data_IF_761145699763
#
_entry.id   IF_761145699763
#
_cell.length_a   1.000
_cell.length_b   1.000
_cell.length_c   1.000
_cell.angle_alpha   90.00
_cell.angle_beta   90.00
_cell.angle_gamma   90.00
#
_symmetry.space_group_name_H-M   'P 1'
#
loop_
_entity.id
_entity.type
_entity.pdbx_description
1 polymer ?
#
# COMPACT_ATOMS: atom_id res chain seq x y z
N UNK A 1 -24.02 -1.19 -15.25
CA UNK A 1 -22.92 -2.20 -15.15
C UNK A 1 -21.24 -1.75 -14.42
N UNK A 2 -21.51 -1.00 -13.15
CA UNK A 2 -20.56 -0.77 -12.42
C UNK A 2 -19.41 -1.60 -12.45
N UNK A 3 -17.58 -1.27 -13.27
CA UNK A 3 -16.75 -1.47 -13.02
C UNK A 3 -16.13 -1.33 -12.03
N UNK A 4 -16.21 -1.81 -10.85
CA UNK A 4 -15.35 -1.52 -9.36
C UNK A 4 -14.22 -0.94 -9.54
N UNK A 5 -13.49 -2.10 -9.98
CA UNK A 5 -12.15 -1.47 -10.45
C UNK A 5 -12.03 -0.14 -10.94
N UNK A 6 -12.75 0.39 -11.86
CA UNK A 6 -12.49 1.49 -12.44
C UNK A 6 -13.04 2.53 -11.67
N UNK A 7 -13.75 2.30 -10.51
CA UNK A 7 -14.20 3.47 -9.67
C UNK A 7 -13.14 3.50 -8.72
N UNK A 8 -12.71 1.92 -8.57
CA UNK A 8 -11.58 2.38 -7.01
C UNK A 8 -10.24 3.19 -7.89
N UNK A 9 -9.87 2.97 -9.24
CA UNK A 9 -8.65 3.14 -9.99
C UNK A 9 -9.31 5.04 -9.79
N UNK A 10 -10.46 4.79 -10.10
CA UNK A 10 -11.15 6.77 -10.03
C UNK A 10 -10.46 7.58 -8.35
N UNK A 11 -10.72 6.52 -7.00
CA UNK A 11 -10.60 7.11 -6.05
C UNK A 11 -9.25 6.56 -5.68
N UNK A 12 -8.32 5.74 -6.35
CA UNK A 12 -7.00 5.94 -5.56
C UNK A 12 -6.29 6.99 -6.41
N UNK A 13 -6.16 6.93 -7.68
CA UNK A 13 -6.27 7.97 -8.69
C UNK A 13 -5.93 9.51 -8.11
N UNK A 14 -7.08 9.56 -7.41
CA UNK A 14 -8.36 11.53 -6.69
C UNK A 14 -8.65 12.01 -7.94
N UNK A 15 -8.70 11.49 -8.99
CA UNK A 15 -9.10 11.65 -10.26
C UNK A 15 -10.51 12.46 -10.44
N UNK A 16 -11.72 12.51 -9.80
CA UNK A 16 -12.37 13.02 -9.41
C UNK A 16 -12.82 13.80 -8.75
N UNK A 17 -13.52 15.56 -8.57
CA UNK A 17 -14.23 15.44 -6.98
C UNK A 17 -15.00 14.71 -6.07
N UNK A 18 -14.14 14.55 -4.78
CA UNK A 18 -15.25 13.84 -3.91
C UNK A 18 -16.29 13.54 -3.70
N UNK A 19 -17.72 14.56 -4.10
CA UNK A 19 -18.81 14.00 -3.62
C UNK A 19 -19.06 13.12 -5.32
N UNK A 20 -18.58 13.14 -6.43
CA UNK A 20 -18.63 11.79 -7.28
C UNK A 20 -17.58 10.75 -7.19
N UNK A 21 -17.02 10.95 -6.17
CA UNK A 21 -15.82 9.50 -6.01
C UNK A 21 -16.76 8.48 -4.78
N UNK A 22 -17.32 9.67 -3.91
CA UNK A 22 -18.50 8.96 -2.39
C UNK A 22 -20.12 8.18 -3.56
N UNK A 23 -20.36 9.12 -4.30
CA UNK A 23 -21.40 8.93 -4.67
C UNK A 23 -20.99 7.51 -5.49
N UNK A 24 -20.35 7.33 -6.54
CA UNK A 24 -19.63 6.15 -6.79
C UNK A 24 -19.54 5.28 -6.60
N UNK A 25 -18.90 5.35 -5.13
CA UNK A 25 -18.65 4.26 -4.08
C UNK A 25 -20.03 3.97 -3.56
N UNK A 26 -21.09 4.52 -3.10
CA UNK A 26 -22.14 4.18 -2.61
C UNK A 26 -23.13 3.19 -3.50
N UNK A 27 -22.06 2.74 -4.71
CA UNK A 27 -23.32 1.95 -5.92
C UNK A 27 -22.22 0.59 -5.38
N UNK A 28 -21.12 0.92 -4.35
CA UNK A 28 -20.72 -0.77 -4.39
C UNK A 28 -21.06 -1.48 -3.02
N UNK A 29 -20.72 -2.61 -3.20
CA UNK A 29 -21.01 -3.06 -1.65
C UNK A 29 -19.93 -3.32 -0.80
N UNK A 30 -20.32 -3.30 0.17
CA UNK A 30 -19.23 -2.30 1.52
C UNK A 30 -18.98 -3.80 1.50
N UNK A 31 -19.29 -5.22 1.88
CA UNK A 31 -18.13 -6.49 1.81
C UNK A 31 -18.08 -6.95 0.64
N UNK A 32 -16.75 -7.06 0.48
CA UNK A 32 -16.03 -7.78 -0.88
C UNK A 32 -14.95 -8.57 -0.45
N UNK A 33 -15.62 -10.17 -0.67
CA UNK A 33 -14.90 -11.45 -0.91
C UNK A 33 -14.13 -11.47 -2.21
N UNK A 34 -14.23 -10.64 -2.97
CA UNK A 34 -12.93 -10.40 -4.92
C UNK A 34 -11.47 -10.21 -4.69
N UNK A 35 -11.17 -10.16 -5.32
CA UNK A 35 -9.29 -10.05 -5.32
C UNK A 35 -9.62 -8.17 -5.26
N UNK A 36 -8.71 -7.47 -4.02
CA UNK A 36 -8.49 -6.12 -3.54
C UNK A 36 -7.77 -5.59 -4.88
N UNK A 37 -7.61 -4.29 -5.20
CA UNK A 37 -7.29 -3.40 -6.14
C UNK A 37 -6.11 -3.02 -5.13
N UNK A 38 -4.48 -3.17 -6.03
CA UNK A 38 -3.64 -3.08 -4.91
C UNK A 38 -2.90 -1.26 -5.37
N UNK A 39 -3.20 -0.73 -3.73
CA UNK A 39 -2.26 0.64 -3.89
C UNK A 39 -1.20 0.87 -3.64
N UNK A 40 -0.94 1.07 -5.11
CA UNK A 40 1.40 1.55 -4.95
C UNK A 40 1.02 2.92 -4.65
N UNK A 41 2.50 3.06 -4.04
CA UNK A 41 3.18 3.96 -3.62
C UNK A 41 3.01 5.61 -4.56
N UNK A 42 2.80 5.45 -6.03
CA UNK A 42 2.79 6.56 -6.70
C UNK A 42 1.64 7.57 -6.99
N UNK A 43 0.46 6.38 -6.54
CA UNK A 43 -0.92 7.38 -6.08
C UNK A 43 -0.88 8.03 -5.00
N UNK A 44 -0.16 7.83 -4.29
CA UNK A 44 -0.12 8.32 -2.75
C UNK A 44 0.75 9.77 -2.98
N UNK A 45 2.03 9.24 -3.66
CA UNK A 45 3.21 10.35 -3.41
C UNK A 45 2.48 11.83 -4.90
N UNK A 46 1.67 10.94 -5.72
CA UNK A 46 0.89 11.82 -6.77
C UNK A 46 -0.41 12.98 -5.74
N UNK A 47 -0.98 12.41 -5.14
CA UNK A 47 -1.91 13.01 -4.43
C UNK A 47 -0.97 14.04 -3.11
N UNK A 48 -0.44 13.92 -2.58
CA UNK A 48 1.15 14.45 -1.48
C UNK A 48 1.03 15.80 -2.48
N UNK A 49 1.61 15.65 -3.66
CA UNK A 49 2.00 16.82 -4.14
C UNK A 49 1.13 17.49 -4.62
N UNK A 50 -0.28 16.88 -5.02
CA UNK A 50 -1.29 17.89 -5.38
C UNK A 50 -1.81 19.04 -4.24
N UNK A 51 -1.96 18.14 -2.76
CA UNK A 51 -1.90 19.29 -1.55
C UNK A 51 -0.87 20.01 -1.37
N UNK A 52 0.35 19.54 -1.72
CA UNK A 52 1.29 20.72 -1.49
C UNK A 52 1.83 21.66 -2.50
N UNK A 53 0.80 21.10 -3.90
CA UNK A 53 0.91 22.36 -4.70
C UNK A 53 -0.28 23.39 -4.63
N UNK A 54 -1.31 22.98 -3.73
CA UNK A 54 -2.44 24.00 -3.54
C UNK A 54 -3.40 23.72 -4.91
N UNK A 55 -3.15 22.63 -5.36
CA UNK A 55 -4.26 21.95 -6.49
C UNK A 55 -5.45 21.35 -5.73
N UNK A 56 -5.19 20.57 -4.38
CA UNK A 56 -6.06 19.93 -3.46
C UNK A 56 -5.72 21.12 -2.19
N UNK A 57 -6.56 21.25 -1.54
CA UNK A 57 -6.75 21.11 0.10
C UNK A 57 -6.89 20.58 0.99
N UNK A 58 -6.17 20.95 1.88
CA UNK A 58 -6.52 19.77 3.59
C UNK A 58 -7.74 19.18 3.56
N UNK A 59 -8.70 19.85 3.47
CA UNK A 59 -9.98 18.81 3.90
C UNK A 59 -10.35 18.36 2.48
N UNK A 60 -9.94 17.88 1.51
CA UNK A 60 -9.47 17.13 0.11
C UNK A 60 -9.25 15.84 0.36
N UNK A 61 -8.23 16.10 0.72
CA UNK A 61 -7.51 15.11 0.84
C UNK A 61 -7.40 14.47 1.94
N UNK A 62 -8.13 15.33 2.81
CA UNK A 62 -8.54 14.05 4.33
C UNK A 62 -10.02 13.71 4.11
N UNK A 63 -10.72 14.06 3.34
CA UNK A 63 -11.91 13.37 2.86
C UNK A 63 -11.40 12.00 1.39
N UNK A 64 -10.43 12.22 0.96
CA UNK A 64 -9.90 11.15 0.15
C UNK A 64 -9.41 9.93 0.97
N UNK A 65 -8.87 10.59 2.23
CA UNK A 65 -8.32 9.43 2.80
C UNK A 65 -9.23 8.42 2.85
N UNK A 66 -10.41 9.58 3.87
CA UNK A 66 -11.52 8.63 4.41
C UNK A 66 -11.95 7.80 3.66
N UNK A 67 -12.24 8.06 2.49
CA UNK A 67 -13.02 7.58 1.44
C UNK A 67 -11.96 6.00 0.86
N UNK A 68 -10.75 5.98 1.46
CA UNK A 68 -9.70 4.59 1.14
C UNK A 68 -9.38 3.82 2.31
N UNK A 69 -9.99 4.09 3.92
CA UNK A 69 -9.42 4.33 4.88
C UNK A 69 -10.61 2.45 5.36
N UNK A 70 -10.01 1.33 6.05
CA UNK A 70 -11.23 0.69 6.23
C UNK A 70 -11.81 0.07 5.41
N UNK A 71 -11.69 0.15 3.40
CA UNK A 71 -11.88 -0.87 2.44
C UNK A 71 -11.64 -2.09 2.40
N UNK A 72 -12.22 -2.88 2.09
CA UNK A 72 -11.97 -4.27 1.95
C UNK A 72 -11.52 -4.63 0.66
N UNK A 73 -11.76 -3.87 -0.16
CA UNK A 73 -11.66 -4.10 -1.83
C UNK A 73 -10.51 -3.33 -2.43
N UNK A 74 -9.80 -3.17 -1.08
CA UNK A 74 -8.49 -2.21 -1.42
C UNK A 74 -7.33 -2.54 -0.90
N UNK A 75 -6.11 -3.07 -1.27
CA UNK A 75 -4.83 -3.08 -0.18
C UNK A 75 -3.51 -2.44 -0.45
N UNK A 76 -2.66 -3.00 0.29
CA UNK A 76 -1.17 -2.19 0.12
C UNK A 76 -0.35 -2.60 -0.84
N UNK A 77 0.94 -2.10 -1.00
CA UNK A 77 1.88 -2.62 -2.15
C UNK A 77 2.64 -3.71 -1.06
N UNK A 78 3.14 -4.50 -0.72
CA UNK A 78 3.86 -4.96 -0.09
C UNK A 78 5.18 -4.68 0.46
N UNK A 79 5.79 -3.95 -0.31
CA UNK A 79 7.27 -3.21 0.30
C UNK A 79 7.64 -2.11 0.66
N UNK A 80 5.94 -1.41 0.70
CA UNK A 80 5.80 -0.17 1.74
C UNK A 80 4.49 -0.24 2.37
N UNK A 81 3.64 -1.40 2.09
CA UNK A 81 2.82 -1.39 2.95
C UNK A 81 1.98 -0.85 4.21
N UNK A 82 2.98 -1.49 5.08
CA UNK A 82 2.24 -0.85 6.58
C UNK A 82 2.74 1.21 6.32
N UNK A 83 3.38 1.29 5.88
CA UNK A 83 3.47 2.84 5.85
C UNK A 83 3.03 3.50 4.69
N UNK A 84 2.23 3.14 3.66
CA UNK A 84 0.74 3.50 3.50
C UNK A 84 -0.38 3.34 3.39
N UNK A 85 -0.46 2.27 4.60
CA UNK A 85 -1.53 2.22 5.35
C UNK A 85 -1.52 2.79 6.27
N UNK A 86 -0.51 3.06 7.05
CA UNK A 86 -0.24 4.25 7.94
C UNK A 86 -0.32 5.64 8.08
N UNK A 87 -0.19 5.71 6.32
CA UNK A 87 -0.39 7.42 5.73
C UNK A 87 -1.89 7.37 5.45
N UNK A 88 -2.43 6.60 4.91
CA UNK A 88 -4.02 6.71 4.69
C UNK A 88 -4.80 7.39 6.12
N UNK A 89 -4.36 6.20 6.84
CA UNK A 89 -4.90 6.24 8.78
C UNK A 89 -4.50 7.33 9.24
N UNK A 90 -3.45 8.17 9.17
CA UNK A 90 -3.05 9.80 9.39
C UNK A 90 -3.77 10.40 9.14
N UNK A 91 -3.99 10.55 7.63
CA UNK A 91 -4.52 11.35 6.44
C UNK A 91 -5.97 11.53 7.11
N UNK A 92 -6.55 10.53 7.18
CA UNK A 92 -8.26 10.16 7.56
C UNK A 92 -8.67 10.32 8.73
N UNK A 93 -7.54 10.70 9.81
CA UNK A 93 -8.08 10.92 11.31
C UNK A 93 -7.21 12.11 11.79
N UNK A 94 -7.30 13.31 11.55
CA UNK A 94 -6.75 14.35 12.08
C UNK A 94 -6.69 14.96 13.06
N UNK A 95 -7.90 14.29 13.65
CA UNK A 95 -8.40 14.42 14.81
C UNK A 95 -7.53 13.85 15.99
N UNK A 96 -6.94 12.63 15.59
CA UNK A 96 -6.38 11.63 16.58
C UNK A 96 -5.10 11.68 16.39
N UNK A 97 -4.26 11.92 14.78
CA UNK A 97 -2.93 12.28 14.96
C UNK A 97 -2.50 13.79 13.96
N UNK A 98 -2.97 14.72 14.06
CA UNK A 98 -3.01 16.12 14.42
C UNK A 98 -3.30 16.27 12.84
N UNK A 99 -3.72 17.73 12.79
CA UNK A 99 -4.23 18.89 11.62
C UNK A 99 -3.15 18.37 10.73
N UNK A 100 -3.55 18.39 9.21
CA UNK A 100 -3.35 18.41 7.76
C UNK A 100 -2.98 19.45 7.80
N UNK A 101 -1.77 19.62 7.88
CA UNK A 101 -0.62 21.29 6.32
C UNK A 101 -0.10 20.51 5.55
N UNK A 102 -0.14 21.46 4.66
CA UNK A 102 1.26 21.52 3.53
C UNK A 102 2.26 20.53 3.82
N UNK A 103 2.85 21.21 5.12
CA UNK A 103 4.13 20.67 5.67
C UNK A 103 4.13 19.12 6.12
N UNK A 104 2.52 19.01 6.63
CA UNK A 104 3.04 17.59 6.72
C UNK A 104 2.62 16.96 5.62
N UNK A 105 1.83 16.85 4.93
CA UNK A 105 1.58 16.67 3.05
C UNK A 105 3.82 16.13 3.13
N UNK A 106 4.33 17.46 3.02
CA UNK A 106 5.60 17.29 2.53
C UNK A 106 6.51 16.12 3.13
N UNK A 107 6.40 16.25 4.84
CA UNK A 107 6.95 15.12 5.70
C UNK A 107 6.73 13.93 5.40
N UNK A 108 5.28 13.51 4.80
CA UNK A 108 5.08 12.17 4.57
C UNK A 108 5.54 11.89 3.15
N UNK A 109 5.54 12.72 1.84
CA UNK A 109 6.40 12.27 0.96
C UNK A 109 7.57 12.49 0.99
N UNK A 110 8.60 13.06 1.78
CA UNK A 110 9.89 12.61 1.97
C UNK A 110 9.81 11.18 2.38
N UNK A 111 9.46 11.09 3.51
CA UNK A 111 9.12 9.68 4.31
C UNK A 111 9.04 8.81 3.26
N UNK A 112 7.87 8.39 1.95
CA UNK A 112 7.67 7.83 1.41
C UNK A 112 8.75 7.73 0.57
N UNK A 113 8.96 8.42 -0.35
CA UNK A 113 9.95 8.77 -1.01
C UNK A 113 11.39 7.89 -0.43
N UNK A 114 11.65 7.83 0.77
CA UNK A 114 12.68 7.18 1.61
C UNK A 114 12.67 5.69 1.86
N UNK A 115 11.33 5.92 1.82
CA UNK A 115 10.73 3.66 2.10
C UNK A 115 11.15 3.46 0.73
N UNK A 116 10.54 4.05 -0.55
CA UNK A 116 10.21 3.47 -1.66
C UNK A 116 12.04 3.15 -2.55
N UNK A 117 13.13 4.35 -1.88
CA UNK A 117 13.99 3.99 -2.60
C UNK A 117 15.07 3.01 -1.75
N UNK A 118 14.82 2.89 -0.41
CA UNK A 118 15.73 1.64 0.33
C UNK A 118 14.65 0.21 -0.19
N UNK A 119 13.31 -0.09 -0.65
CA UNK A 119 13.09 -0.80 -0.89
C UNK A 119 13.34 -1.21 -2.47
N UNK A 120 13.99 -0.21 -3.19
CA UNK A 120 14.83 -0.72 -4.08
C UNK A 120 15.58 -1.11 -4.53
N UNK A 121 16.39 -0.50 -3.64
CA UNK A 121 17.79 -1.01 -2.57
C UNK A 121 18.23 -2.20 -1.87
N UNK A 122 17.42 -2.96 -1.61
CA UNK A 122 17.34 -4.33 -0.78
C UNK A 122 17.90 -5.70 -2.18
N UNK A 123 18.65 -6.09 -1.97
CA UNK A 123 18.75 -7.47 -2.69
C UNK A 123 17.85 -8.63 -2.75
N UNK A 124 16.89 -9.02 -3.40
CA UNK A 124 16.10 -10.00 -3.09
C UNK A 124 16.53 -11.26 -2.77
N UNK A 125 16.26 -11.30 -1.59
CA UNK A 125 16.36 -12.72 -0.59
C UNK A 125 14.88 -13.43 -0.78
N UNK A 126 15.49 -13.79 -2.29
CA UNK A 126 14.19 -14.67 -2.27
C UNK A 126 14.36 -16.17 -1.62
N UNK A 127 13.15 -16.34 -0.78
CA UNK A 127 13.10 -18.01 -0.04
C UNK A 127 11.37 -18.22 0.23
N UNK A 128 11.55 -19.47 0.63
CA UNK A 128 11.89 -20.54 0.97
C UNK A 128 12.04 -21.72 0.10
N UNK A 129 12.56 -22.59 -0.33
CA UNK A 129 13.49 -23.12 0.85
C UNK A 129 14.36 -24.00 -0.38
N UNK A 130 15.61 -24.38 0.57
CA UNK A 130 16.53 -25.14 0.05
C UNK A 130 16.34 -26.34 1.49
N UNK A 131 15.72 -27.00 1.46
CA UNK A 131 16.54 -28.13 2.40
C UNK A 131 17.15 -28.72 2.03
N UNK A 132 18.86 -29.21 2.77
CA UNK A 132 20.01 -30.10 2.07
C UNK A 132 19.25 -32.05 2.29
N UNK A 133 19.24 -32.07 1.20
CA UNK A 133 19.07 -33.52 1.08
C UNK A 133 20.34 -34.28 1.69
N UNK A 134 20.22 -35.09 2.57
CA UNK A 134 21.22 -35.49 3.32
C UNK A 134 21.30 -36.92 2.49
N UNK A 135 22.10 -36.99 1.11
CA UNK A 135 22.07 -38.68 0.63
C UNK A 135 22.44 -39.76 2.38
N UNK A 136 22.05 -40.25 2.67
CA UNK A 136 21.97 -41.43 2.99
C UNK A 136 23.13 -42.71 1.97
N UNK A 137 24.46 -43.09 2.33
CA UNK A 137 24.75 -43.36 1.51
C UNK A 137 26.29 -44.02 2.20
N UNK A 138 26.16 -45.65 2.31
CA UNK A 138 27.04 -46.38 2.36
C UNK A 138 27.89 -46.87 3.38
N UNK A 139 27.78 -47.09 4.44
CA UNK A 139 28.87 -48.28 5.04
C UNK A 139 30.20 -48.34 4.59
N UNK A 140 31.29 -47.71 4.72
CA UNK A 140 32.14 -49.30 4.48
C UNK A 140 32.42 -50.31 5.91
N UNK A 141 32.38 -51.39 5.39
CA UNK A 141 33.11 -52.01 5.99
C UNK A 141 33.95 -52.07 6.51
N UNK A 142 34.16 -52.32 7.71
CA UNK A 142 36.11 -52.41 8.21
C UNK A 142 35.74 -54.13 7.93
N UNK A 143 37.15 -54.44 7.37
CA UNK A 143 37.57 -56.24 7.80
C UNK A 143 39.02 -56.10 8.20
N UNK A 144 38.87 -57.05 9.11
CA UNK A 144 40.37 -57.04 10.24
C UNK A 144 41.41 -58.28 8.89
N UNK A 145 42.36 -57.62 9.30
CA UNK A 145 43.53 -58.56 9.20
C UNK A 145 43.92 -60.01 8.17
N UNK A 146 45.25 -60.33 7.68
CA UNK A 146 46.01 -61.16 7.71
C UNK A 146 47.21 -60.81 7.58
#
# INVERSE_FOLDING_TARGET
MNNRIAILMSLVSFSKPLNELDRDLSELDWDYDGEPLTIRSDYIVEVLQRCISGEINTDEIEGWANLIECREDLEFENEAGIFLENTIYRLANPVLEGEITPGVCEQLLIALLEKCSLAASRPDWGGPEATPTISSGATAEFRPAA
#
